data_IF_715186100459
#
_entry.id   IF_715186100459
#
_cell.length_a   1.000
_cell.length_b   1.000
_cell.length_c   1.000
_cell.angle_alpha   90.00
_cell.angle_beta   90.00
_cell.angle_gamma   90.00
#
_symmetry.space_group_name_H-M   'P 1'
#
loop_
_entity.id
_entity.type
_entity.pdbx_description
1 polymer ?
#
# COMPACT_ATOMS: atom_id res chain seq x y z
N UNK A 1 7.11 -1.50 -39.12
CA UNK A 1 7.69 -0.41 -38.38
C UNK A 1 8.45 -0.44 -36.50
N UNK A 2 7.22 -0.28 -36.04
CA UNK A 2 7.18 -0.61 -34.73
C UNK A 2 7.51 -1.63 -33.80
N UNK A 3 7.12 -2.98 -34.26
CA UNK A 3 7.90 -3.59 -34.10
C UNK A 3 9.24 -4.55 -34.26
N UNK A 4 9.81 -3.93 -35.11
CA UNK A 4 11.15 -3.84 -35.26
C UNK A 4 11.93 -3.09 -34.17
N UNK A 5 11.40 -1.89 -33.54
CA UNK A 5 12.10 -1.11 -32.86
C UNK A 5 11.45 -1.47 -31.30
N UNK A 6 10.67 -2.17 -31.26
CA UNK A 6 10.00 -2.57 -30.08
C UNK A 6 11.02 -4.04 -29.61
N UNK A 7 11.31 -4.69 -30.72
CA UNK A 7 12.23 -6.07 -31.14
C UNK A 7 13.50 -5.80 -30.27
N UNK A 8 14.58 -4.58 -30.81
CA UNK A 8 15.30 -4.24 -30.48
C UNK A 8 15.73 -3.24 -29.06
N UNK A 9 14.33 -3.15 -28.00
CA UNK A 9 14.09 -2.56 -26.95
C UNK A 9 14.36 -3.74 -26.21
N UNK A 10 13.58 -4.49 -26.34
CA UNK A 10 13.37 -5.94 -25.22
C UNK A 10 14.81 -7.22 -25.93
N UNK A 11 15.38 -6.85 -26.98
CA UNK A 11 16.64 -7.43 -27.24
C UNK A 11 18.10 -6.93 -26.19
N UNK A 12 17.92 -5.67 -25.90
CA UNK A 12 18.21 -4.98 -24.95
C UNK A 12 18.02 -5.08 -23.64
N UNK A 13 16.67 -5.21 -23.29
CA UNK A 13 16.25 -5.02 -21.69
C UNK A 13 16.70 -6.61 -21.20
N UNK A 14 15.49 -7.54 -21.65
CA UNK A 14 15.62 -9.12 -21.22
C UNK A 14 16.85 -9.31 -21.47
N UNK A 15 16.98 -10.10 -20.37
CA UNK A 15 18.69 -10.76 -20.18
C UNK A 15 18.35 -12.03 -19.21
N UNK A 16 17.85 -11.74 -18.46
CA UNK A 16 17.49 -12.87 -17.71
C UNK A 16 16.17 -12.89 -17.52
N UNK A 17 15.87 -14.19 -17.62
CA UNK A 17 14.35 -14.71 -17.90
C UNK A 17 14.71 -15.28 -19.38
N UNK A 18 12.96 -15.92 -19.80
CA UNK A 18 12.88 -16.58 -20.82
C UNK A 18 11.46 -15.59 -21.43
N UNK A 19 11.62 -14.53 -22.31
CA UNK A 19 10.51 -14.04 -23.08
C UNK A 19 10.68 -14.08 -24.26
N UNK A 20 9.41 -14.87 -24.57
CA UNK A 20 8.66 -15.24 -26.12
C UNK A 20 7.98 -15.09 -26.31
N UNK A 21 8.32 -13.86 -27.15
CA UNK A 21 6.82 -13.04 -27.81
C UNK A 21 6.69 -13.43 -29.50
N UNK A 22 4.86 -13.76 -29.74
CA UNK A 22 4.77 -13.62 -31.10
C UNK A 22 4.13 -12.00 -31.39
N UNK A 23 4.51 -11.87 -32.34
CA UNK A 23 4.57 -10.36 -33.28
C UNK A 23 3.09 -10.53 -33.82
N UNK A 24 2.37 -9.38 -34.19
CA UNK A 24 1.19 -9.30 -35.17
C UNK A 24 1.63 -9.90 -36.75
N UNK A 25 2.43 -9.92 -37.32
CA UNK A 25 2.64 -11.10 -38.32
C UNK A 25 2.40 -12.75 -38.06
N UNK A 26 2.40 -12.87 -37.04
CA UNK A 26 2.42 -14.61 -36.79
C UNK A 26 4.11 -14.98 -36.26
N UNK A 27 5.20 -13.74 -36.60
CA UNK A 27 6.34 -14.49 -36.44
C UNK A 27 6.71 -14.33 -35.10
N UNK A 28 7.99 -15.32 -34.53
CA UNK A 28 7.85 -15.13 -32.83
C UNK A 28 9.54 -15.32 -32.35
N UNK A 29 9.65 -14.85 -31.60
CA UNK A 29 11.23 -13.95 -30.93
C UNK A 29 11.67 -14.59 -29.34
N UNK A 30 12.09 -15.09 -28.98
CA UNK A 30 13.20 -15.02 -27.80
C UNK A 30 13.96 -14.17 -27.29
N UNK A 31 13.82 -14.00 -25.97
CA UNK A 31 14.82 -12.95 -25.41
C UNK A 31 15.43 -13.73 -24.18
N UNK A 32 16.53 -13.19 -23.51
CA UNK A 32 16.94 -13.37 -22.52
C UNK A 32 17.47 -15.14 -22.43
N UNK A 33 18.09 -15.63 -21.22
CA UNK A 33 18.05 -16.56 -20.79
C UNK A 33 17.14 -17.43 -19.84
N UNK A 34 17.11 -18.34 -19.64
CA UNK A 34 16.32 -19.18 -18.80
C UNK A 34 16.80 -19.02 -17.41
N UNK A 35 15.75 -18.68 -16.89
CA UNK A 35 15.87 -18.19 -15.46
C UNK A 35 14.91 -18.62 -14.46
N UNK A 36 14.04 -17.88 -13.37
CA UNK A 36 13.10 -18.00 -12.46
C UNK A 36 11.98 -18.11 -13.16
N UNK A 37 11.93 -16.57 -14.08
CA UNK A 37 10.96 -16.11 -14.48
C UNK A 37 11.03 -16.56 -16.13
N UNK A 38 9.62 -16.72 -17.37
CA UNK A 38 9.56 -17.32 -17.73
C UNK A 38 7.86 -16.75 -18.40
N UNK A 39 7.79 -16.21 -19.71
CA UNK A 39 6.65 -15.59 -20.15
C UNK A 39 6.34 -15.36 -21.17
N UNK A 40 5.36 -16.33 -22.20
CA UNK A 40 5.09 -16.50 -23.55
C UNK A 40 3.83 -15.22 -23.76
N UNK A 41 4.48 -14.20 -24.55
CA UNK A 41 3.37 -13.10 -25.00
C UNK A 41 3.23 -12.82 -26.47
N UNK A 42 1.75 -12.63 -26.37
CA UNK A 42 1.27 -12.15 -28.22
C UNK A 42 0.90 -10.72 -27.89
N UNK A 43 1.65 -10.01 -28.58
CA UNK A 43 0.70 -8.76 -29.24
C UNK A 43 0.03 -8.66 -30.33
N UNK A 44 -1.04 -8.64 -30.08
CA UNK A 44 -2.00 -8.45 -31.48
C UNK A 44 -2.10 -7.51 -32.93
N UNK A 45 -1.40 -6.42 -32.23
CA UNK A 45 -1.57 -5.64 -33.89
C UNK A 45 -0.20 -4.31 -33.48
N UNK A 46 0.19 -4.15 -34.38
CA UNK A 46 1.33 -2.92 -34.57
C UNK A 46 0.90 -1.28 -33.79
N UNK A 47 -0.11 -0.79 -33.58
CA UNK A 47 -0.60 0.46 -33.10
C UNK A 47 -0.37 -0.05 -31.28
N UNK A 48 -0.34 -1.37 -30.48
CA UNK A 48 -0.03 -1.65 -29.52
C UNK A 48 1.90 -1.90 -29.37
N UNK A 49 2.60 -2.18 -30.73
CA UNK A 49 3.72 -2.47 -30.31
C UNK A 49 4.38 -0.50 -30.50
N UNK A 50 3.48 0.10 -31.32
CA UNK A 50 3.69 1.79 -31.66
C UNK A 50 3.61 2.68 -29.75
N UNK A 51 2.79 2.01 -29.01
CA UNK A 51 2.08 2.76 -28.05
C UNK A 51 3.41 2.17 -26.29
N UNK A 52 3.54 0.80 -26.75
CA UNK A 52 4.97 0.25 -25.64
C UNK A 52 5.84 1.01 -26.02
N UNK A 53 6.29 1.66 -27.25
CA UNK A 53 7.51 2.21 -27.79
C UNK A 53 7.87 3.84 -26.95
N UNK A 54 6.33 4.11 -27.06
CA UNK A 54 5.99 6.21 -26.48
C UNK A 54 5.63 6.29 -25.77
N UNK A 55 5.22 5.21 -24.82
CA UNK A 55 4.71 5.20 -23.49
C UNK A 55 4.24 4.04 -22.97
N UNK A 56 5.68 2.90 -22.49
CA UNK A 56 5.67 1.92 -22.35
C UNK A 56 5.04 1.23 -21.25
N UNK A 57 4.85 2.12 -19.75
CA UNK A 57 4.29 2.15 -18.75
C UNK A 57 2.12 1.98 -18.87
N UNK A 58 1.91 3.04 -19.51
CA UNK A 58 0.75 2.92 -19.61
C UNK A 58 0.03 1.89 -21.11
N UNK A 59 0.88 1.77 -21.98
CA UNK A 59 0.68 0.97 -23.21
C UNK A 59 0.18 -0.43 -22.39
N UNK A 60 1.71 -0.83 -21.66
CA UNK A 60 1.63 -2.30 -21.13
C UNK A 60 0.47 -2.21 -20.27
N UNK A 61 0.03 -1.85 -19.29
CA UNK A 61 -1.34 -2.21 -18.53
C UNK A 61 -2.71 -1.73 -19.68
N UNK A 62 -3.03 -0.87 -20.38
CA UNK A 62 -3.89 -1.01 -21.26
C UNK A 62 -3.91 -1.97 -22.23
N UNK A 63 -2.69 -2.40 -22.96
CA UNK A 63 -2.97 -3.05 -23.81
C UNK A 63 -3.17 -4.77 -23.29
N UNK A 64 -2.64 -4.62 -22.06
CA UNK A 64 -3.09 -6.29 -20.99
C UNK A 64 -4.98 -6.01 -20.74
N UNK A 65 -5.14 -4.76 -20.56
CA UNK A 65 -6.39 -4.65 -20.26
C UNK A 65 -7.45 -4.81 -21.10
N UNK A 66 -7.13 -4.26 -22.44
CA UNK A 66 -8.05 -4.51 -23.51
C UNK A 66 -7.90 -5.46 -24.60
N UNK A 67 -6.67 -6.61 -23.64
CA UNK A 67 -6.67 -7.90 -24.51
C UNK A 67 -5.72 -8.27 -26.30
N UNK A 68 -5.06 -6.41 -26.20
CA UNK A 68 -3.76 -6.52 -27.67
C UNK A 68 -2.73 -6.56 -26.89
N UNK A 69 -2.56 -7.23 -25.96
CA UNK A 69 -1.28 -7.93 -24.85
C UNK A 69 -2.06 -8.92 -24.23
N UNK A 70 -1.59 -10.25 -24.89
CA UNK A 70 -2.15 -11.55 -24.14
C UNK A 70 -0.65 -12.21 -23.72
N UNK A 71 -1.11 -12.63 -21.69
CA UNK A 71 0.43 -13.36 -21.60
C UNK A 71 -0.23 -14.67 -21.72
N UNK A 72 0.57 -15.99 -22.16
CA UNK A 72 0.06 -17.69 -21.52
C UNK A 72 -0.21 -17.11 -20.57
N UNK A 73 -1.29 -18.44 -20.03
CA UNK A 73 -1.71 -19.02 -18.67
C UNK A 73 -2.19 -17.74 -17.80
N UNK A 74 -2.29 -16.20 -18.29
CA UNK A 74 -2.22 -15.54 -17.72
C UNK A 74 -1.37 -14.88 -16.51
N UNK A 75 0.25 -15.11 -16.91
CA UNK A 75 1.00 -15.56 -15.72
C UNK A 75 1.99 -14.10 -15.76
N UNK A 76 0.99 -13.17 -15.42
CA UNK A 76 1.33 -11.59 -15.75
C UNK A 76 2.41 -11.10 -14.79
N UNK A 77 2.64 -12.35 -13.47
CA UNK A 77 3.39 -12.05 -12.29
C UNK A 77 4.91 -12.00 -12.78
N UNK A 78 4.99 -13.36 -13.62
CA UNK A 78 6.44 -13.23 -13.79
C UNK A 78 6.51 -12.70 -14.90
N UNK A 79 5.79 -12.36 -15.90
CA UNK A 79 5.98 -11.58 -16.94
C UNK A 79 6.51 -9.77 -16.61
N UNK A 80 5.89 -9.14 -15.62
CA UNK A 80 5.99 -7.87 -15.54
C UNK A 80 7.40 -8.61 -14.35
N UNK A 81 7.59 -9.39 -13.18
CA UNK A 81 8.74 -9.46 -12.33
C UNK A 81 10.13 -9.44 -13.36
N UNK A 82 9.62 -10.14 -14.47
CA UNK A 82 10.73 -10.39 -15.02
C UNK A 82 11.25 -9.11 -15.97
N UNK A 83 10.32 -8.18 -16.39
CA UNK A 83 10.27 -6.82 -17.12
C UNK A 83 11.53 -5.62 -16.17
N UNK A 84 11.09 -5.89 -14.67
CA UNK A 84 11.32 -5.27 -13.73
C UNK A 84 12.71 -5.32 -13.48
N UNK A 85 12.97 -6.60 -12.99
CA UNK A 85 14.18 -6.39 -12.65
C UNK A 85 15.24 -6.36 -13.69
N UNK A 86 14.84 -6.70 -14.83
CA UNK A 86 15.94 -6.49 -16.04
C UNK A 86 16.18 -5.23 -16.23
N UNK A 87 15.02 -4.09 -15.80
CA UNK A 87 14.90 -2.59 -15.97
C UNK A 87 15.80 -2.20 -14.44
N UNK A 88 15.90 -2.82 -13.41
CA UNK A 88 16.93 -2.33 -12.47
C UNK A 88 18.27 -2.92 -12.80
N UNK A 89 18.74 -3.95 -12.78
CA UNK A 89 19.84 -4.56 -13.55
C UNK A 89 20.51 -4.19 -14.31
N UNK A 90 19.88 -3.31 -15.24
CA UNK A 90 20.49 -2.94 -16.74
C UNK A 90 20.68 -1.45 -16.78
N UNK A 91 19.83 -0.72 -16.03
CA UNK A 91 19.85 0.92 -15.93
C UNK A 91 19.57 1.31 -17.52
N UNK A 92 19.29 0.37 -18.29
CA UNK A 92 18.78 0.79 -19.42
C UNK A 92 17.35 1.60 -19.95
N UNK A 93 17.60 2.74 -19.39
CA UNK A 93 16.44 3.66 -19.43
C UNK A 93 16.27 4.47 -21.00
N UNK A 94 16.10 4.46 -22.09
CA UNK A 94 16.47 5.57 -22.64
C UNK A 94 16.25 7.02 -22.19
N UNK A 95 17.20 7.87 -22.74
CA UNK A 95 17.44 9.24 -22.60
C UNK A 95 15.86 9.87 -22.32
N UNK A 96 14.98 9.54 -23.36
CA UNK A 96 14.05 10.22 -23.43
C UNK A 96 13.32 10.12 -22.45
N UNK A 97 12.89 8.89 -22.04
CA UNK A 97 12.29 8.53 -20.48
C UNK A 97 12.95 8.98 -19.78
N UNK A 98 14.13 9.11 -19.92
CA UNK A 98 14.79 9.60 -18.06
C UNK A 98 14.67 11.17 -17.83
N UNK A 99 14.46 11.96 -19.45
CA UNK A 99 14.05 13.37 -19.15
C UNK A 99 12.23 13.42 -19.17
N UNK A 100 11.66 12.74 -19.39
CA UNK A 100 10.13 12.59 -19.19
C UNK A 100 10.20 12.05 -17.53
N UNK A 101 10.70 11.51 -17.15
CA UNK A 101 10.73 10.67 -15.30
C UNK A 101 11.29 12.54 -14.67
N UNK A 102 12.41 12.99 -15.30
CA UNK A 102 13.04 14.09 -14.60
C UNK A 102 11.92 15.19 -14.39
N UNK A 103 10.96 15.28 -15.51
CA UNK A 103 9.86 16.69 -15.94
C UNK A 103 8.79 16.16 -14.83
N UNK A 104 8.38 14.77 -14.58
CA UNK A 104 7.13 14.25 -13.94
C UNK A 104 7.48 14.61 -12.42
N UNK A 105 9.05 14.55 -11.85
CA UNK A 105 9.37 14.44 -10.91
C UNK A 105 9.16 15.97 -10.33
N UNK A 106 9.94 17.08 -11.15
CA UNK A 106 9.66 17.82 -11.03
C UNK A 106 8.01 18.75 -11.33
N UNK A 107 7.63 18.11 -11.67
CA UNK A 107 5.80 18.36 -11.90
C UNK A 107 4.97 17.80 -10.22
N UNK A 108 5.24 16.78 -10.19
CA UNK A 108 4.86 16.18 -8.62
C UNK A 108 4.23 16.95 -7.89
N UNK A 109 4.52 17.97 -7.30
CA UNK A 109 4.28 18.76 -6.44
C UNK A 109 3.01 19.77 -6.75
N UNK A 110 2.83 19.89 -7.92
CA UNK A 110 1.39 20.43 -8.37
C UNK A 110 0.40 19.47 -8.95
N UNK A 111 0.55 18.27 -9.54
CA UNK A 111 -0.33 16.75 -9.57
C UNK A 111 -1.10 16.67 -8.56
N UNK A 112 0.35 16.41 -7.07
CA UNK A 112 0.05 16.01 -6.01
C UNK A 112 -1.06 16.99 -4.84
N UNK A 113 -1.24 17.79 -5.32
CA UNK A 113 -1.87 18.49 -4.38
C UNK A 113 -3.61 18.10 -3.94
N UNK A 114 -3.87 17.93 -2.76
CA UNK A 114 -5.13 16.88 -2.61
C UNK A 114 -5.77 17.67 -1.41
N UNK A 115 -6.19 18.46 -2.03
CA UNK A 115 -7.08 19.65 -1.40
C UNK A 115 -8.02 18.98 -0.57
N UNK A 116 -8.96 19.31 0.06
CA UNK A 116 -9.94 18.35 1.10
C UNK A 116 -11.48 17.99 0.01
N UNK A 117 -11.65 18.90 -1.24
CA UNK A 117 -12.34 18.17 -1.96
C UNK A 117 -12.02 17.62 -2.92
N UNK A 118 -10.69 17.49 -3.78
CA UNK A 118 -9.95 16.59 -4.53
C UNK A 118 -9.92 14.90 -3.13
N UNK A 119 -9.56 15.02 -1.89
CA UNK A 119 -9.23 14.00 -1.47
C UNK A 119 -10.71 13.39 -0.79
N UNK A 120 -11.91 13.72 -0.56
CA UNK A 120 -13.17 13.38 -0.75
C UNK A 120 -13.68 12.81 -2.35
N UNK A 121 -13.08 13.51 -3.33
CA UNK A 121 -13.01 12.63 -4.62
C UNK A 121 -12.86 11.31 -4.81
N UNK A 122 -11.40 11.45 -4.89
CA UNK A 122 -10.10 10.25 -5.23
C UNK A 122 -10.55 9.28 -3.98
N UNK A 123 -10.69 9.72 -3.29
CA UNK A 123 -11.38 8.26 -1.90
C UNK A 123 -12.67 7.90 -2.19
N UNK A 124 -13.98 8.63 -2.86
CA UNK A 124 -14.54 7.99 -3.67
C UNK A 124 -14.45 7.10 -4.45
N UNK A 125 -13.93 7.69 -5.94
CA UNK A 125 -13.70 7.09 -6.50
C UNK A 125 -13.04 5.32 -6.46
N UNK A 126 -11.32 5.48 -5.50
CA UNK A 126 -11.28 4.50 -5.07
C UNK A 126 -12.18 3.43 -4.42
N UNK A 127 -13.28 3.77 -3.90
CA UNK A 127 -14.12 3.23 -2.89
C UNK A 127 -15.64 3.28 -3.57
N UNK A 128 -15.83 3.09 -5.00
CA UNK A 128 -16.27 2.95 -6.04
C UNK A 128 -16.26 1.64 -6.22
N UNK A 129 -15.71 1.00 -5.82
CA UNK A 129 -15.58 -1.02 -6.07
C UNK A 129 -15.69 -1.28 -4.81
N UNK A 130 -16.94 -2.03 -4.67
CA UNK A 130 -17.50 -3.03 -4.00
C UNK A 130 -17.00 -3.61 -2.81
N UNK A 131 -17.49 -3.26 -1.29
CA UNK A 131 -17.35 -4.23 -0.39
C UNK A 131 -16.95 -5.45 -0.66
N UNK A 132 -17.84 -6.32 -1.37
CA UNK A 132 -17.82 -7.33 -1.84
C UNK A 132 -17.00 -8.06 -2.74
N UNK A 133 -16.33 -6.76 -2.92
CA UNK A 133 -15.12 -7.55 -3.77
C UNK A 133 -13.83 -7.62 -2.76
N UNK A 134 -13.35 -6.67 -2.63
CA UNK A 134 -12.43 -6.79 -0.95
C UNK A 134 -12.80 -7.94 -0.15
N UNK A 135 -13.98 -8.28 0.35
CA UNK A 135 -14.05 -9.66 0.93
C UNK A 135 -13.77 -10.59 0.59
N UNK A 136 -13.84 -10.60 -1.58
CA UNK A 136 -12.93 -12.00 -2.09
C UNK A 136 -12.11 -12.19 -1.92
N UNK A 137 -11.26 -10.82 -1.50
CA UNK A 137 -9.45 -11.65 -1.41
C UNK A 137 -8.67 -10.84 -0.31
N UNK A 138 -9.65 -10.05 0.25
CA UNK A 138 -8.44 -9.55 1.47
C UNK A 138 -9.03 -10.80 2.98
N UNK A 139 -8.27 -11.24 4.05
CA UNK A 139 -8.20 -11.40 5.28
C UNK A 139 -10.10 -11.27 5.79
N UNK A 140 -10.18 -11.76 6.45
CA UNK A 140 -12.06 -12.11 7.04
C UNK A 140 -11.65 -10.64 8.06
N UNK A 141 -10.97 -9.69 8.47
CA UNK A 141 -10.87 -8.27 9.27
C UNK A 141 -10.26 -7.44 8.34
N UNK A 142 -10.56 -7.72 7.19
CA UNK A 142 -10.69 -6.65 5.79
C UNK A 142 -9.45 -5.58 6.14
N UNK A 143 -8.21 -6.20 6.21
CA UNK A 143 -6.97 -5.29 6.16
C UNK A 143 -6.59 -4.94 4.84
N UNK A 144 -6.41 -4.01 4.34
CA UNK A 144 -6.09 -3.75 3.33
C UNK A 144 -4.79 -2.39 3.24
N UNK A 145 -3.89 -3.36 3.69
CA UNK A 145 -2.34 -2.96 3.72
C UNK A 145 -1.47 -4.02 4.35
N UNK A 146 -0.16 -3.99 4.49
CA UNK A 146 0.99 -4.36 4.34
C UNK A 146 0.67 -5.50 5.82
N UNK A 147 0.74 -7.19 5.73
CA UNK A 147 0.78 -7.60 7.09
C UNK A 147 2.48 -8.08 7.55
N UNK A 148 2.30 -8.42 8.54
CA UNK A 148 3.38 -8.90 9.29
C UNK A 148 3.74 -10.14 9.14
N UNK A 149 4.30 -10.74 8.62
CA UNK A 149 4.83 -12.15 8.91
C UNK A 149 5.93 -12.69 9.33
N UNK A 150 5.83 -12.50 10.41
CA UNK A 150 6.62 -13.13 12.17
C UNK A 150 7.22 -14.61 11.38
N UNK A 151 6.49 -15.27 10.67
CA UNK A 151 7.29 -16.66 10.11
C UNK A 151 6.74 -16.93 8.86
N UNK A 152 7.27 -17.53 7.74
CA UNK A 152 7.08 -17.76 6.29
C UNK A 152 5.98 -18.55 6.26
N UNK A 153 5.71 -19.12 6.92
CA UNK A 153 4.03 -20.18 6.89
C UNK A 153 3.34 -19.87 7.45
N UNK A 154 2.98 -18.37 7.85
CA UNK A 154 1.62 -18.13 8.29
C UNK A 154 0.61 -17.74 7.47
N UNK A 155 -0.27 -17.89 7.88
CA UNK A 155 -1.92 -17.18 6.48
C UNK A 155 -1.64 -16.28 6.91
N UNK A 156 -2.30 -15.75 5.73
CA UNK A 156 -3.31 -14.13 5.49
C UNK A 156 -3.39 -13.75 6.87
N UNK A 157 -4.48 -14.00 7.48
CA UNK A 157 -5.53 -13.89 8.90
C UNK A 157 -4.24 -13.69 9.95
N UNK A 158 -3.50 -14.77 10.13
CA UNK A 158 -2.63 -14.43 11.27
C UNK A 158 -1.67 -13.38 11.31
N UNK A 159 -0.95 -13.14 9.57
CA UNK A 159 -0.06 -12.43 9.64
C UNK A 159 -0.67 -10.64 9.39
N UNK A 160 -1.69 -10.28 9.10
CA UNK A 160 -2.27 -9.62 9.76
C UNK A 160 -3.14 -8.98 11.00
N UNK A 161 -3.30 -10.10 11.79
CA UNK A 161 -3.27 -10.55 13.62
C UNK A 161 -2.16 -9.72 14.15
N UNK A 162 -1.06 -10.41 13.65
CA UNK A 162 0.44 -10.08 13.64
C UNK A 162 0.61 -8.56 13.72
N UNK A 163 0.49 -8.44 12.15
CA UNK A 163 0.29 -6.90 11.95
C UNK A 163 0.10 -5.75 13.34
N UNK A 164 -1.36 -6.12 13.44
CA UNK A 164 -2.11 -5.43 14.39
C UNK A 164 -1.91 -5.18 16.01
N UNK A 165 -1.21 -6.37 16.20
CA UNK A 165 -0.43 -6.46 17.68
C UNK A 165 0.98 -6.06 17.96
N UNK A 166 1.96 -5.90 16.70
CA UNK A 166 3.35 -5.42 16.89
C UNK A 166 2.80 -3.64 16.65
N UNK A 167 1.69 -2.91 15.83
CA UNK A 167 1.78 -1.89 16.01
C UNK A 167 1.14 -1.33 17.25
N UNK A 168 0.04 -2.04 18.09
CA UNK A 168 -0.38 -2.32 19.35
C UNK A 168 0.51 -1.69 20.08
N UNK A 169 2.16 -2.99 20.13
CA UNK A 169 3.17 -2.96 20.79
C UNK A 169 4.10 -1.83 20.98
N UNK A 170 3.94 -1.50 19.81
CA UNK A 170 4.70 -0.17 19.40
C UNK A 170 4.03 1.37 19.91
N UNK A 171 3.13 1.24 20.04
CA UNK A 171 2.27 1.96 20.90
C UNK A 171 1.91 2.24 22.09
N UNK A 172 2.69 1.01 22.66
CA UNK A 172 2.66 0.54 23.88
C UNK A 172 1.29 1.21 24.71
N UNK A 173 0.31 0.38 24.06
CA UNK A 173 -0.99 0.55 24.29
C UNK A 173 -1.54 -0.04 25.81
N UNK A 174 -2.06 0.74 26.75
CA UNK A 174 -2.53 0.22 28.00
C UNK A 174 -4.07 0.51 27.94
N UNK A 175 -5.08 -0.50 28.80
CA UNK A 175 -6.75 -0.19 28.79
C UNK A 175 -6.74 1.30 29.20
N UNK A 176 -7.85 1.71 28.89
CA UNK A 176 -8.56 3.27 28.89
C UNK A 176 -7.77 4.51 28.40
N UNK A 177 -6.57 3.77 27.60
CA UNK A 177 -6.06 5.03 26.81
C UNK A 177 -7.14 5.48 25.43
N UNK A 178 -6.53 6.89 24.90
CA UNK A 178 -7.56 7.03 23.92
C UNK A 178 -6.61 7.16 23.13
N UNK A 179 -6.97 6.71 22.00
CA UNK A 179 -6.60 6.40 20.69
C UNK A 179 -7.20 6.92 19.28
N UNK A 180 -6.49 7.99 18.44
CA UNK A 180 -6.81 8.04 17.33
C UNK A 180 -7.09 7.50 16.27
N UNK A 181 -7.17 6.80 15.37
CA UNK A 181 -7.26 5.75 14.35
C UNK A 181 -7.09 7.11 12.56
N UNK A 182 -5.93 7.39 11.99
CA UNK A 182 -6.29 8.19 10.74
C UNK A 182 -6.60 7.42 9.68
N UNK A 183 -7.49 7.13 9.19
CA UNK A 183 -8.12 6.63 8.04
C UNK A 183 -8.50 5.21 8.24
N UNK A 184 -9.20 5.25 9.47
CA UNK A 184 -9.38 3.87 10.29
C UNK A 184 -10.16 2.53 9.11
N UNK A 185 -10.32 3.19 7.96
CA UNK A 185 -11.20 1.81 7.14
C UNK A 185 -12.05 1.52 7.82
N UNK A 186 -12.15 -0.14 7.50
CA UNK A 186 -13.63 -0.62 7.96
C UNK A 186 -13.46 -1.08 9.05
N UNK A 187 -12.53 -0.36 10.13
CA UNK A 187 -12.48 -0.69 11.64
C UNK A 187 -11.55 -1.45 12.24
N UNK A 188 -10.86 -2.41 11.67
CA UNK A 188 -10.10 -3.32 11.60
C UNK A 188 -9.51 -3.20 13.12
N UNK A 189 -8.46 -2.24 12.71
CA UNK A 189 -7.56 -1.79 13.89
C UNK A 189 -7.69 -1.28 15.15
N UNK A 190 -9.19 -0.33 14.81
CA UNK A 190 -9.64 -0.02 16.46
C UNK A 190 -10.29 -0.92 16.76
N UNK A 191 -11.38 -1.62 16.65
CA UNK A 191 -11.89 -2.89 17.17
C UNK A 191 -10.92 -3.73 17.69
N UNK A 192 -9.49 -4.00 17.14
CA UNK A 192 -8.49 -4.87 17.99
C UNK A 192 -8.13 -4.41 18.72
N UNK A 193 -7.57 -2.53 18.92
CA UNK A 193 -7.24 -1.86 20.27
C UNK A 193 -8.16 -2.20 21.20
N UNK A 194 -9.12 -1.80 20.88
CA UNK A 194 -10.59 -2.09 21.90
C UNK A 194 -10.73 -3.11 22.44
N UNK A 195 -10.82 -4.38 22.02
CA UNK A 195 -11.14 -5.61 22.16
C UNK A 195 -9.91 -5.88 23.23
N UNK A 196 -9.15 -6.28 22.20
CA UNK A 196 -7.43 -7.02 22.75
C UNK A 196 -6.60 -6.11 24.10
N UNK A 197 -6.85 -4.96 23.63
CA UNK A 197 -5.88 -4.08 24.68
C UNK A 197 -6.64 -3.23 25.44
N UNK A 198 -7.79 -2.79 25.20
CA UNK A 198 -8.97 -2.11 26.32
C UNK A 198 -8.91 -1.08 25.75
N UNK A 199 -8.68 -0.52 24.95
CA UNK A 199 -8.45 1.30 24.30
C UNK A 199 -9.74 1.66 24.41
N UNK A 200 -9.91 3.13 24.38
CA UNK A 200 -11.02 3.84 23.88
C UNK A 200 -10.72 4.69 21.78
N UNK A 201 -11.15 3.84 21.35
CA UNK A 201 -10.53 4.47 19.86
C UNK A 201 -11.41 5.15 18.76
N UNK A 202 -10.75 6.42 18.31
CA UNK A 202 -12.09 7.19 17.68
C UNK A 202 -11.23 7.34 16.07
N UNK A 203 -11.72 5.93 15.66
CA UNK A 203 -11.55 6.18 13.81
C UNK A 203 -12.34 6.89 13.06
N UNK A 204 -11.40 8.06 11.90
CA UNK A 204 -11.60 8.62 11.12
C UNK A 204 -11.46 8.18 9.69
N UNK A 205 -12.82 8.42 8.85
CA UNK A 205 -12.63 8.41 7.39
C UNK A 205 -13.04 9.19 6.79
N UNK A 206 -13.33 9.47 5.40
CA UNK A 206 -14.13 10.38 4.72
C UNK A 206 -14.97 9.51 3.93
N UNK A 207 -14.60 7.92 3.77
CA UNK A 207 -15.57 7.09 3.17
C UNK A 207 -16.61 6.85 3.80
N UNK A 208 -18.03 6.69 3.34
CA UNK A 208 -19.24 7.53 3.60
C UNK A 208 -19.84 5.29 3.81
N UNK A 209 -19.12 4.27 3.29
CA UNK A 209 -19.33 2.64 3.06
C UNK A 209 -18.31 2.30 4.36
N UNK A 210 -17.15 2.82 4.18
CA UNK A 210 -16.46 2.38 5.30
C UNK A 210 -16.74 2.79 6.80
N UNK A 211 -17.11 3.93 7.17
CA UNK A 211 -17.87 4.26 8.28
C UNK A 211 -19.37 3.68 8.64
N UNK A 212 -20.05 3.79 7.73
CA UNK A 212 -21.05 2.46 8.05
C UNK A 212 -20.73 0.81 8.42
N UNK A 213 -19.50 0.20 7.64
CA UNK A 213 -19.16 -0.95 8.11
C UNK A 213 -18.60 -0.93 9.08
N UNK A 214 -17.69 0.10 9.44
CA UNK A 214 -17.04 0.17 11.08
C UNK A 214 -18.06 0.29 12.01
N UNK A 215 -19.05 1.34 11.87
CA UNK A 215 -19.73 1.43 13.20
C UNK A 215 -21.12 0.05 12.87
N UNK A 216 -21.26 -0.57 12.45
CA UNK A 216 -21.92 -2.22 11.98
C UNK A 216 -21.28 -3.08 12.93
N UNK A 217 -19.57 -3.39 12.36
CA UNK A 217 -18.68 -4.39 13.02
C UNK A 217 -18.39 -4.18 14.73
N UNK A 218 -18.49 -3.02 14.56
CA UNK A 218 -18.13 -2.38 16.57
C UNK A 218 -19.74 -2.53 17.26
N UNK A 219 -20.91 -2.59 16.48
CA UNK A 219 -22.48 -3.00 17.25
C UNK A 219 -22.20 -4.89 17.45
N UNK A 220 -21.70 -5.33 16.48
CA UNK A 220 -21.86 -6.64 15.76
C UNK A 220 -20.30 -7.43 17.05
N UNK A 221 -20.19 -6.78 17.50
CA UNK A 221 -18.39 -7.00 17.94
C UNK A 221 -18.67 -6.61 19.82
N UNK A 222 -19.83 -5.88 19.94
CA UNK A 222 -20.36 -5.19 21.45
C UNK A 222 -18.83 -4.22 21.81
N UNK A 223 -18.31 -3.40 21.02
CA UNK A 223 -17.72 -2.46 21.39
C UNK A 223 -17.98 -0.57 20.84
N UNK A 224 -19.15 -1.12 21.04
CA UNK A 224 -20.04 0.60 20.30
C UNK A 224 -19.53 1.23 21.93
N UNK A 225 -19.29 1.31 23.05
CA UNK A 225 -18.75 1.64 23.99
C UNK A 225 -17.32 2.08 24.49
N UNK A 226 -16.52 1.59 23.21
CA UNK A 226 -15.47 1.57 23.07
C UNK A 226 -14.44 2.48 21.87
N UNK A 227 -15.52 2.08 20.73
CA UNK A 227 -15.44 2.91 19.85
C UNK A 227 -15.85 3.94 19.06
N UNK A 228 -15.61 4.99 18.33
CA UNK A 228 -16.43 5.99 18.14
C UNK A 228 -15.76 5.90 16.70
N UNK A 229 -16.54 6.01 15.30
CA UNK A 229 -16.43 6.17 14.05
C UNK A 229 -16.80 7.20 13.41
N UNK A 230 -16.09 8.23 12.69
CA UNK A 230 -16.72 9.75 12.80
C UNK A 230 -16.42 10.07 10.80
N UNK A 231 -17.31 10.50 10.50
CA UNK A 231 -16.76 10.34 8.79
C UNK A 231 -16.22 11.97 8.62
N UNK A 232 -15.09 12.05 9.00
CA UNK A 232 -14.57 13.45 9.46
C UNK A 232 -13.15 13.07 9.00
N UNK A 233 -12.50 14.48 8.67
CA UNK A 233 -11.72 14.92 7.69
C UNK A 233 -10.25 14.89 9.13
N UNK A 234 -9.13 13.54 9.33
CA UNK A 234 -8.17 14.68 10.33
C UNK A 234 -7.71 15.65 10.31
N UNK A 235 -8.03 16.34 9.48
CA UNK A 235 -7.50 17.57 9.73
C UNK A 235 -8.10 19.00 10.91
N UNK A 236 -9.48 18.56 10.68
CA UNK A 236 -10.61 18.90 11.62
C UNK A 236 -10.72 18.05 12.86
N UNK A 237 -10.24 17.15 13.18
CA UNK A 237 -9.95 16.62 14.95
C UNK A 237 -9.21 17.56 15.66
N UNK A 238 -9.57 18.06 16.62
CA UNK A 238 -9.29 19.12 17.88
C UNK A 238 -8.72 18.61 19.21
N UNK A 239 -9.38 17.14 19.28
CA UNK A 239 -9.35 16.59 20.78
C UNK A 239 -7.66 16.66 20.77
N UNK A 240 -7.50 15.98 21.74
CA UNK A 240 -6.19 15.09 22.43
C UNK A 240 -6.36 13.78 21.91
N UNK A 241 -5.06 12.87 22.25
CA UNK A 241 -5.22 11.27 22.63
C UNK A 241 -3.78 11.16 23.03
N UNK A 242 -4.04 9.42 23.64
CA UNK A 242 -2.50 9.12 24.02
C UNK A 242 -1.52 8.55 23.47
N UNK A 243 -2.71 7.86 22.37
CA UNK A 243 -2.01 7.61 21.08
C UNK A 243 -2.47 7.46 19.61
N UNK A 244 -1.87 7.94 18.65
CA UNK A 244 -1.85 8.11 17.09
C UNK A 244 -1.71 6.89 16.20
N UNK A 245 -2.40 6.39 15.60
CA UNK A 245 -2.08 5.45 14.38
C UNK A 245 -2.61 5.85 13.20
N UNK A 246 -1.83 5.70 12.29
CA UNK A 246 -2.33 5.52 10.11
C UNK A 246 -1.44 4.57 9.79
N UNK A 247 -2.30 3.79 9.30
CA UNK A 247 -2.02 2.65 8.06
C UNK A 247 -2.40 3.17 6.93
N UNK A 248 -1.28 3.24 6.17
CA UNK A 248 -2.25 2.72 4.40
C UNK A 248 -2.75 4.36 4.05
N UNK A 249 -2.44 5.16 4.98
CA UNK A 249 -3.33 6.37 4.92
C UNK A 249 -2.38 7.78 4.39
N UNK A 250 -1.31 7.84 4.57
CA UNK A 250 -0.09 9.17 4.22
C UNK A 250 0.02 8.99 2.62
N UNK A 251 -0.36 7.67 2.21
CA UNK A 251 -0.47 7.66 0.62
C UNK A 251 -1.03 8.69 -0.34
N UNK A 252 -2.13 8.72 0.37
CA UNK A 252 -3.21 9.53 0.02
C UNK A 252 -3.13 11.22 0.51
N UNK A 253 -2.39 11.50 1.08
CA UNK A 253 -2.37 12.15 1.92
C UNK A 253 -1.61 13.68 0.88
N UNK A 254 -0.48 13.29 -0.62
CA UNK A 254 0.17 13.76 -1.22
C UNK A 254 1.06 14.45 -0.62
N UNK A 255 2.61 14.59 -1.15
CA UNK A 255 3.78 15.44 -0.68
C UNK A 255 3.74 17.04 -0.42
N UNK A 256 3.10 17.84 -1.27
CA UNK A 256 2.70 19.05 -0.79
C UNK A 256 2.10 19.10 0.50
N UNK A 257 1.20 18.15 1.00
CA UNK A 257 0.35 18.37 2.30
C UNK A 257 1.16 17.46 3.81
N UNK A 258 2.68 16.76 3.41
CA UNK A 258 3.04 16.58 4.48
C UNK A 258 3.41 16.83 5.47
N UNK A 259 3.63 18.39 5.96
CA UNK A 259 3.96 19.22 6.72
C UNK A 259 2.52 19.32 7.53
N UNK A 260 1.62 19.87 6.49
CA UNK A 260 0.14 20.03 7.53
C UNK A 260 -0.24 18.42 8.23
N UNK A 261 0.19 17.20 7.44
CA UNK A 261 -0.41 16.01 8.05
C UNK A 261 0.55 15.97 9.53
N UNK A 262 1.85 16.00 9.58
CA UNK A 262 2.50 16.03 10.57
C UNK A 262 2.64 17.07 11.54
N UNK A 263 2.05 18.18 11.13
CA UNK A 263 1.84 19.15 12.11
C UNK A 263 0.28 18.88 12.93
N UNK A 264 -0.12 18.13 12.27
CA UNK A 264 -1.96 17.87 12.71
C UNK A 264 -1.61 16.52 14.01
N UNK A 265 -0.81 15.80 13.31
CA UNK A 265 0.02 14.45 14.31
C UNK A 265 0.11 15.19 15.94
N UNK A 266 1.22 16.29 15.65
CA UNK A 266 2.00 16.88 16.72
C UNK A 266 0.96 17.28 17.54
N UNK A 267 -0.37 18.24 16.97
CA UNK A 267 -1.46 18.64 17.69
C UNK A 267 -2.21 18.08 18.50
N UNK A 268 -2.28 16.93 17.77
CA UNK A 268 -3.56 15.83 18.33
C UNK A 268 -2.82 14.76 19.39
N UNK A 269 -1.42 14.98 19.42
CA UNK A 269 -0.84 14.18 20.27
C UNK A 269 -0.67 14.82 21.73
N UNK A 270 -1.20 13.86 22.98
CA UNK A 270 -0.63 14.14 24.87
C UNK A 270 1.03 14.47 24.39
N UNK A 271 1.31 15.33 25.33
CA UNK A 271 2.44 15.79 25.65
C UNK A 271 3.55 14.08 25.53
N UNK A 272 3.05 13.13 26.46
CA UNK A 272 3.70 11.93 26.64
C UNK A 272 3.08 10.95 25.36
N UNK A 273 2.26 11.04 24.75
CA UNK A 273 1.71 10.56 23.58
C UNK A 273 2.78 9.83 22.78
N UNK A 274 2.43 8.90 21.86
CA UNK A 274 3.36 7.92 20.79
C UNK A 274 2.52 7.80 19.71
N UNK A 275 2.73 8.27 18.49
CA UNK A 275 2.39 8.11 17.26
C UNK A 275 3.17 6.46 16.83
N UNK A 276 2.24 5.95 15.59
CA UNK A 276 2.91 5.36 14.89
C UNK A 276 1.97 5.40 13.34
N UNK A 277 2.99 5.36 12.78
CA UNK A 277 3.15 5.98 10.75
C UNK A 277 2.94 4.74 10.23
N UNK A 278 2.38 3.94 9.61
CA UNK A 278 2.53 2.95 8.60
C UNK A 278 2.00 3.29 7.40
N UNK A 279 3.40 3.26 6.51
CA UNK A 279 3.01 3.84 5.09
C UNK A 279 4.16 3.34 4.06
N UNK A 280 3.77 2.85 2.54
CA UNK A 280 4.11 2.33 2.01
C UNK A 280 5.54 3.41 1.76
N UNK A 281 6.78 2.88 1.68
CA UNK A 281 7.92 4.06 0.86
C UNK A 281 9.12 3.33 -0.37
N UNK A 282 9.44 4.45 -0.62
CA UNK A 282 10.20 4.29 -1.17
C UNK A 282 12.06 4.30 -0.24
N UNK A 283 12.96 2.74 -0.91
CA UNK A 283 14.41 3.29 0.13
C UNK A 283 15.07 3.26 -0.88
N UNK A 284 14.72 4.42 -2.07
CA UNK A 284 15.77 4.80 -3.34
C UNK A 284 14.96 6.12 -2.81
N UNK A 285 15.49 7.32 -4.47
CA UNK A 285 15.37 9.07 -4.32
C UNK A 285 13.67 8.73 -5.01
N UNK A 286 13.06 10.52 -4.49
CA UNK A 286 12.05 10.12 -4.85
C UNK A 286 11.84 10.09 -6.40
N UNK A 287 10.58 9.28 -6.42
CA UNK A 287 9.84 9.09 -7.79
C UNK A 287 8.74 9.35 -8.05
N UNK A 288 7.94 9.20 -9.52
CA UNK A 288 6.44 10.10 -9.59
C UNK A 288 5.89 8.44 -9.59
N UNK A 289 4.36 8.10 -9.05
CA UNK A 289 3.96 7.45 -9.20
C UNK A 289 3.90 6.97 -10.76
N UNK A 290 3.86 5.85 -10.77
CA UNK A 290 3.23 4.68 -12.41
C UNK A 290 2.07 5.64 -12.78
N UNK A 291 2.24 6.22 -13.97
CA UNK A 291 0.48 6.78 -14.71
C UNK A 291 -0.60 5.87 -14.66
N UNK A 292 -0.27 4.61 -15.21
CA UNK A 292 -1.22 3.56 -15.08
C UNK A 292 -1.63 3.25 -13.53
N UNK A 293 -0.74 3.17 -12.69
CA UNK A 293 -1.33 3.06 -11.39
C UNK A 293 -2.26 4.31 -10.77
N UNK A 294 -1.90 5.37 -11.32
CA UNK A 294 -2.07 6.61 -10.89
C UNK A 294 -3.85 6.96 -11.68
N UNK A 295 -4.04 6.25 -12.81
CA UNK A 295 -5.18 6.84 -13.45
C UNK A 295 -6.12 5.75 -12.71
N UNK A 296 -6.10 4.40 -12.54
CA UNK A 296 -7.07 3.24 -12.67
C UNK A 296 -7.23 2.27 -11.19
N UNK A 297 -6.07 3.26 -10.45
CA UNK A 297 -6.22 2.91 -9.24
C UNK A 297 -5.97 3.27 -8.34
N UNK A 298 -4.75 4.18 -7.92
CA UNK A 298 -4.92 4.95 -6.78
C UNK A 298 -4.61 6.84 -6.99
N UNK A 299 -5.86 7.82 -8.23
CA UNK A 299 -5.78 8.81 -8.09
C UNK A 299 -5.32 9.45 -7.23
N UNK A 300 -3.94 10.09 -7.53
CA UNK A 300 -3.42 10.95 -6.76
C UNK A 300 -2.59 10.62 -5.44
N UNK A 301 -2.53 9.07 -5.40
CA UNK A 301 -2.04 8.50 -4.37
C UNK A 301 -0.24 8.47 -4.89
N UNK A 302 0.44 8.53 -3.66
CA UNK A 302 2.05 8.67 -3.81
C UNK A 302 2.53 8.07 -2.53
N UNK A 303 3.74 7.14 -3.21
CA UNK A 303 4.49 6.60 -2.30
C UNK A 303 5.82 7.09 -2.04
N UNK A 304 5.86 7.87 -0.84
CA UNK A 304 7.07 8.60 -0.51
C UNK A 304 8.54 7.98 -0.42
N UNK A 305 9.24 8.30 -0.88
CA UNK A 305 10.73 8.50 0.21
C UNK A 305 11.36 8.89 1.24
N UNK A 306 12.13 8.03 2.02
CA UNK A 306 12.16 8.80 3.32
C UNK A 306 12.87 9.97 3.63
N UNK A 307 13.32 10.32 2.20
CA UNK A 307 14.24 12.26 2.28
C UNK A 307 12.74 12.96 1.90
N UNK A 308 11.33 12.36 1.66
CA UNK A 308 10.28 12.89 1.45
C UNK A 308 9.57 13.70 2.52
N UNK A 309 9.67 12.55 3.83
CA UNK A 309 9.17 12.49 5.12
C UNK A 309 9.50 13.16 6.15
N UNK A 310 10.97 12.89 6.41
CA UNK A 310 11.89 13.31 7.50
C UNK A 310 11.97 14.83 7.83
N UNK A 311 12.09 15.74 6.51
CA UNK A 311 11.76 17.11 7.06
C UNK A 311 10.59 17.92 7.29
N UNK A 312 9.42 16.61 6.99
CA UNK A 312 8.18 17.36 7.77
C UNK A 312 8.05 16.88 8.91
N UNK A 313 8.97 15.76 9.36
CA UNK A 313 8.52 14.92 10.75
C UNK A 313 9.19 16.37 11.96
N UNK A 314 10.48 16.51 10.98
CA UNK A 314 11.69 17.52 11.76
C UNK A 314 10.93 18.82 12.27
N UNK A 315 10.48 19.28 11.33
CA UNK A 315 9.45 20.43 11.45
C UNK A 315 8.41 20.64 12.44
N UNK A 316 7.50 19.54 12.50
CA UNK A 316 6.16 18.92 13.57
C UNK A 316 7.10 19.11 14.71
N UNK A 317 8.24 19.12 15.10
CA UNK A 317 8.90 19.11 16.26
C UNK A 317 8.68 17.88 16.54
N UNK A 318 8.71 16.65 16.25
CA UNK A 318 8.46 14.86 16.46
C UNK A 318 9.57 14.67 16.56
N UNK A 319 9.75 13.74 17.87
CA UNK A 319 11.07 12.65 17.57
C UNK A 319 10.65 11.85 17.07
N UNK A 320 11.55 11.28 16.17
CA UNK A 320 11.62 9.64 15.71
C UNK A 320 12.40 8.90 16.26
N UNK A 321 11.19 8.42 17.68
CA UNK A 321 11.96 7.36 18.61
C UNK A 321 12.47 5.80 17.95
N UNK A 322 11.74 5.92 17.16
CA UNK A 322 12.04 4.43 16.07
C UNK A 322 11.82 4.49 14.83
N UNK A 323 12.26 3.70 13.84
CA UNK A 323 11.66 3.78 12.28
C UNK A 323 12.23 2.32 12.20
N UNK A 324 11.22 1.62 12.16
CA UNK A 324 11.07 -0.02 11.15
C UNK A 324 11.00 -0.11 9.94
N UNK A 325 11.74 -0.75 8.72
CA UNK A 325 11.40 -0.75 7.19
C UNK A 325 10.97 -2.51 7.59
N UNK A 326 9.55 -2.70 7.21
CA UNK A 326 9.41 -4.07 6.73
C UNK A 326 9.83 -4.16 5.28
N UNK A 327 10.90 -4.86 4.93
CA UNK A 327 11.22 -4.92 4.06
C UNK A 327 10.58 -6.75 3.98
N UNK A 328 9.96 -7.11 2.65
CA UNK A 328 9.78 -8.46 2.21
C UNK A 328 8.94 -8.76 2.85
N UNK A 329 7.80 -7.92 3.36
CA UNK A 329 6.52 -8.50 3.81
C UNK A 329 5.10 -8.27 2.96
N UNK A 330 5.34 -7.07 2.10
CA UNK A 330 4.16 -7.01 1.37
C UNK A 330 4.29 -7.54 0.17
N UNK A 331 5.08 -8.09 -0.80
CA UNK A 331 5.39 -9.31 -1.66
C UNK A 331 4.26 -10.53 -1.21
N UNK A 332 4.51 -11.22 0.19
CA UNK A 332 3.48 -12.31 0.58
C UNK A 332 2.41 -11.76 0.67
N UNK A 333 1.74 -10.55 1.24
CA UNK A 333 0.59 -10.12 1.41
C UNK A 333 0.21 -10.20 -0.19
N UNK A 334 0.40 -9.54 -0.57
CA UNK A 334 -0.03 -9.03 -2.56
C UNK A 334 -0.09 -10.48 -3.17
N UNK A 335 1.30 -11.92 -2.90
CA UNK A 335 1.01 -12.93 -3.18
C UNK A 335 -0.82 -13.61 -3.15
N UNK A 336 -0.66 -13.44 -1.20
CA UNK A 336 -2.13 -14.07 -1.51
C UNK A 336 -3.49 -13.36 -1.94
N UNK A 337 -3.08 -12.07 -1.34
CA UNK A 337 -4.52 -11.27 -2.26
C UNK A 337 -4.94 -11.38 -3.70
N UNK A 338 -3.64 -11.89 -4.47
CA UNK A 338 -3.49 -12.21 -5.59
C UNK A 338 -4.35 -13.61 -5.71
N UNK A 339 -3.63 -14.88 -5.52
CA UNK A 339 -4.06 -16.31 -4.82
C UNK A 339 -5.94 -16.34 -5.44
N UNK A 340 -6.16 -15.56 -3.70
CA UNK A 340 -7.93 -15.47 -3.59
C UNK A 340 -8.50 -14.52 -4.71
N UNK A 341 -7.76 -13.71 -4.99
CA UNK A 341 -8.54 -13.01 -6.47
C UNK A 341 -8.36 -14.11 -7.22
N UNK A 342 -7.81 -14.78 -7.69
CA UNK A 342 -7.54 -15.73 -9.37
C UNK A 342 -8.68 -16.80 -8.68
N UNK A 343 -8.64 -17.66 -7.51
CA UNK A 343 -9.60 -18.20 -7.15
C UNK A 343 -11.22 -17.49 -7.29
N UNK A 344 -11.30 -16.56 -7.07
CA UNK A 344 -12.54 -15.89 -7.16
C UNK A 344 -13.02 -14.93 -8.73
N UNK A 345 -12.12 -15.32 -9.81
CA UNK A 345 -11.80 -14.75 -10.64
C UNK A 345 -13.36 -14.79 -11.74
N UNK A 346 -14.15 -16.14 -11.36
CA UNK A 346 -15.37 -16.14 -11.89
C UNK A 346 -16.44 -15.24 -11.59
N UNK A 347 -16.70 -15.05 -9.70
CA UNK A 347 -17.27 -14.43 -9.66
C UNK A 347 -17.24 -12.63 -9.82
N UNK A 348 -15.82 -11.95 -9.95
CA UNK A 348 -15.53 -10.91 -9.89
C UNK A 348 -15.61 -10.53 -11.74
N UNK A 349 -15.56 -11.56 -12.70
CA UNK A 349 -16.18 -11.27 -13.72
C UNK A 349 -18.01 -11.50 -13.75
N UNK A 350 -18.29 -11.71 -12.90
CA UNK A 350 -20.32 -11.75 -12.71
C UNK A 350 -20.38 -10.03 -12.10
N UNK A 351 -19.43 -9.77 -11.45
CA UNK A 351 -19.88 -8.64 -10.37
C UNK A 351 -19.32 -7.47 -11.36
N UNK A 352 -18.34 -7.60 -12.45
CA UNK A 352 -17.89 -6.49 -13.33
C UNK A 352 -17.75 -7.18 -14.98
N UNK A 353 -16.93 -6.62 -15.44
CA UNK A 353 -16.49 -7.51 -16.62
C UNK A 353 -15.29 -8.01 -16.77
N UNK A 354 -15.09 -8.78 -17.51
CA UNK A 354 -13.46 -9.38 -18.20
C UNK A 354 -12.48 -8.13 -18.30
N UNK A 355 -12.58 -6.90 -18.57
CA UNK A 355 -11.78 -5.87 -18.50
C UNK A 355 -11.04 -5.43 -17.21
N UNK A 356 -12.43 -5.74 -16.10
CA UNK A 356 -12.05 -5.34 -15.17
C UNK A 356 -11.28 -6.49 -14.12
N UNK A 357 -11.65 -7.57 -14.82
CA UNK A 357 -10.66 -8.40 -14.43
C UNK A 357 -9.13 -8.10 -14.73
N UNK A 358 -8.70 -8.07 -15.62
CA UNK A 358 -7.80 -8.34 -16.33
C UNK A 358 -7.22 -6.81 -15.70
N UNK A 359 -7.26 -5.94 -15.73
CA UNK A 359 -7.41 -4.48 -14.96
C UNK A 359 -6.82 -5.03 -13.45
N UNK A 360 -7.39 -5.44 -12.92
CA UNK A 360 -7.32 -6.11 -11.18
C UNK A 360 -6.04 -7.06 -11.07
N UNK A 361 -5.98 -8.64 -12.20
CA UNK A 361 -4.82 -9.20 -11.69
C UNK A 361 -3.59 -8.46 -12.03
N UNK A 362 -3.81 -7.27 -13.32
CA UNK A 362 -2.76 -6.37 -13.71
C UNK A 362 -1.84 -5.42 -11.98
N UNK A 363 -2.95 -5.25 -12.19
CA UNK A 363 -2.77 -4.32 -10.32
C UNK A 363 -2.09 -5.10 -9.55
N UNK A 364 -2.36 -6.18 -9.44
CA UNK A 364 -2.26 -6.85 -7.80
C UNK A 364 -0.62 -7.86 -8.61
N UNK A 365 -0.71 -8.20 -9.83
CA UNK A 365 0.96 -8.50 -10.19
C UNK A 365 2.16 -7.22 -10.11
N UNK A 366 1.40 -6.57 -10.56
CA UNK A 366 2.59 -5.20 -10.79
C UNK A 366 2.78 -4.84 -9.30
N UNK A 367 1.87 -4.64 -8.10
CA UNK A 367 1.92 -4.15 -7.11
C UNK A 367 3.29 -5.52 -6.42
N UNK A 368 3.19 -6.80 -6.85
CA UNK A 368 3.58 -7.76 -5.92
C UNK A 368 5.20 -7.68 -6.37
N UNK A 369 5.51 -7.51 -7.84
CA UNK A 369 6.98 -7.29 -8.07
C UNK A 369 7.76 -6.17 -7.83
N UNK A 370 6.20 -5.25 -8.12
CA UNK A 370 6.89 -3.92 -7.34
C UNK A 370 7.88 -4.10 -6.00
N UNK A 371 7.14 -4.77 -5.42
CA UNK A 371 7.75 -5.00 -3.57
C UNK A 371 8.80 -5.73 -3.32
N UNK A 372 8.76 -7.00 -4.17
CA UNK A 372 9.72 -8.30 -4.52
C UNK A 372 11.06 -7.48 -5.41
N UNK A 373 11.46 -6.88 -6.45
CA UNK A 373 11.94 -6.81 -7.58
C UNK A 373 12.46 -5.04 -7.60
N UNK A 374 11.55 -4.48 -6.92
CA UNK A 374 12.17 -3.01 -6.67
C UNK A 374 12.63 -2.27 -5.11
N UNK A 375 13.24 -1.24 -4.83
CA UNK A 375 13.25 -0.69 -3.76
C UNK A 375 11.96 -0.15 -3.11
N UNK A 376 10.79 -0.53 -3.50
CA UNK A 376 9.63 -0.54 -2.28
C UNK A 376 9.40 -1.26 -0.95
N UNK A 377 9.50 -0.92 -0.05
CA UNK A 377 9.48 -1.29 1.57
C UNK A 377 7.81 -1.10 2.33
N UNK A 378 7.87 -0.94 3.40
CA UNK A 378 7.30 0.37 4.12
C UNK A 378 7.94 0.04 5.49
N UNK A 379 7.47 1.31 5.77
CA UNK A 379 7.89 2.33 7.29
C UNK A 379 6.91 2.51 8.03
N UNK A 380 7.44 1.48 9.55
CA UNK A 380 6.35 1.89 10.61
C UNK A 380 7.38 3.16 11.39
N UNK A 381 6.68 4.47 11.17
CA UNK A 381 7.76 5.35 12.12
C UNK A 381 6.62 6.01 13.64
N UNK A 382 7.98 5.58 14.57
CA UNK A 382 7.14 5.60 15.98
C UNK A 382 7.81 7.07 16.15
N UNK A 383 6.57 8.09 16.40
CA UNK A 383 6.91 9.09 16.92
C UNK A 383 6.50 9.42 18.11
N UNK A 384 7.68 10.87 18.22
CA UNK A 384 6.58 11.11 20.20
C UNK A 384 7.10 12.56 20.12
N UNK A 385 6.02 13.20 21.42
CA UNK A 385 6.62 14.59 21.17
C UNK A 385 8.00 14.78 22.57
N UNK A 386 8.25 14.32 23.28
CA UNK A 386 9.44 13.45 24.40
C UNK A 386 10.12 12.72 23.65
N UNK A 387 11.39 12.91 24.24
CA UNK A 387 12.81 12.06 23.66
C UNK A 387 12.26 10.32 24.79
N UNK A 388 11.88 10.79 25.87
CA UNK A 388 12.00 9.30 26.68
C UNK A 388 10.54 8.75 26.61
N UNK A 389 9.74 9.41 25.81
CA UNK A 389 8.38 8.53 25.90
C UNK A 389 8.23 7.35 25.16
N UNK A 390 9.32 6.69 24.38
CA UNK A 390 9.50 5.76 24.42
C UNK A 390 10.47 5.12 24.74
N UNK A 391 10.95 3.46 25.01
CA UNK A 391 11.84 2.88 26.02
C UNK A 391 12.95 2.92 24.63
N UNK A 392 14.17 3.86 25.07
CA UNK A 392 15.61 3.41 24.76
C UNK A 392 16.18 2.52 23.60
N UNK A 393 15.41 1.24 23.82
CA UNK A 393 15.91 -0.28 23.87
C UNK A 393 14.32 -1.18 23.33
N UNK A 394 14.40 -1.99 22.17
CA UNK A 394 13.79 -2.16 21.69
C UNK A 394 12.53 -3.80 22.42
N UNK A 395 13.15 -3.92 23.31
CA UNK A 395 12.51 -5.30 24.46
C UNK A 395 11.45 -5.22 24.50
N UNK A 396 11.25 -3.95 25.07
CA UNK A 396 9.40 -4.40 25.17
C UNK A 396 8.55 -4.71 23.81
N UNK A 397 8.71 -4.77 22.60
CA UNK A 397 8.47 -5.33 21.24
C UNK A 397 8.05 -6.94 21.33
N UNK A 398 8.79 -7.50 22.21
CA UNK A 398 8.83 -8.83 22.32
C UNK A 398 8.47 -9.61 23.80
N UNK A 399 8.30 -8.20 24.77
CA UNK A 399 7.59 -9.28 26.04
C UNK A 399 6.25 -9.33 25.57
N UNK A 400 5.79 -10.30 26.48
CA UNK A 400 4.25 -11.37 26.11
C UNK A 400 3.56 -9.83 26.06
N UNK A 401 2.62 -9.54 25.46
CA UNK A 401 1.38 -8.54 25.47
C UNK A 401 0.47 -8.49 26.63
N UNK A 402 0.74 -7.36 27.16
CA UNK A 402 -0.20 -7.27 28.68
C UNK A 402 -1.56 -7.66 27.91
N UNK A 403 -2.42 -8.61 27.47
CA UNK A 403 -4.01 -8.62 27.47
C UNK A 403 -4.85 -7.91 27.99
N UNK A 404 -5.72 -7.57 28.50
CA UNK A 404 -6.69 -7.20 29.47
C UNK A 404 -6.93 -8.29 29.81
N UNK A 405 -6.51 -8.60 31.01
CA UNK A 405 -7.52 -9.91 31.44
C UNK A 405 -8.64 -9.47 32.52
N UNK A 406 -9.82 -10.14 31.93
CA UNK A 406 -10.81 -9.29 32.91
C UNK A 406 -10.85 -9.70 34.34
N UNK A 407 -11.08 -8.66 34.85
CA UNK A 407 -11.02 -8.12 36.43
C UNK A 407 -10.10 -8.73 37.16
N UNK A 408 -8.88 -8.39 37.76
CA UNK A 408 -8.29 -8.34 38.33
C UNK A 408 -6.86 -7.90 38.28
N UNK A 409 -6.99 -6.73 38.49
CA UNK A 409 -5.71 -5.77 38.79
C UNK A 409 -5.61 -5.72 40.39
N UNK A 410 -5.03 -6.22 41.48
CA UNK A 410 -4.48 -5.78 42.10
C UNK A 410 -3.06 -5.18 42.20
N UNK A 411 -2.92 -3.87 42.60
CA UNK A 411 -1.11 -2.86 42.61
C UNK A 411 -0.19 -4.38 42.63
N UNK A 412 0.64 -3.75 41.70
CA UNK A 412 1.96 -4.04 42.09
C UNK A 412 2.91 -2.54 41.65
N UNK A 413 3.21 -1.71 42.72
CA UNK A 413 4.05 -0.50 42.90
C UNK A 413 5.26 -1.29 44.16
N UNK A 414 6.17 -1.11 43.49
CA UNK A 414 7.36 -1.46 43.81
C UNK A 414 8.65 -0.98 42.74
#
# INVERSE_FOLDING_TARGET
>A
MWTKVLDRVLSRLVVDGELKVTWPDGSVTRYGRPDQFSADVTLKDEKTARALCLTPVMALGEGYMDGAIEVEGDNVYDFLAMLIRNRENSGAMPSWAVGMHRFRNAAKGVVQRNTPLSARRNVAHHYDISDDLYRLFLDEDMQYSCAYFARPDMTLEEAQQAKKDHIARKLRIEPGMRVLDIGCGWGGMALTLARDYGAHVTGVTLSSNQHATAQRRAAEAGLSDKTEFRLQDYRDVTETFDRVVSVGMLEHVGSPQFPVYFDKVSDVLDPDGIALIHTIGLTEPPSPTSPWIAKYIFPGGYVPALSDLAPSIEKAGLWTADLEVLRGHYGPTLHHWRDRFEAQVDRVREMYDERFVRMFRFYLAACEAAFEEQHQGVFQFQLSRKQYAVPTTRDYLYAEPRKAQGEGWAHAAQ
#
